data_IF_922413872057
#
_entry.id   IF_922413872057
#
_cell.length_a   1.000
_cell.length_b   1.000
_cell.length_c   1.000
_cell.angle_alpha   90.00
_cell.angle_beta   90.00
_cell.angle_gamma   90.00
#
_symmetry.space_group_name_H-M   'P 1'
#
loop_
_entity.id
_entity.type
_entity.pdbx_description
1 polymer ?
#
# COMPACT_ATOMS: atom_id res chain seq x y z
N UNK A 1 -6.43 -60.30 31.46
CA UNK A 1 -5.52 -58.77 32.31
C UNK A 1 -4.02 -59.10 31.72
N UNK A 2 -3.83 -60.67 31.85
CA UNK A 2 -2.04 -60.59 31.43
C UNK A 2 -1.51 -61.06 30.65
N UNK A 3 -2.31 -61.33 29.42
CA UNK A 3 -2.06 -61.32 28.06
C UNK A 3 -1.67 -60.73 27.19
N UNK A 4 -2.22 -59.58 27.47
CA UNK A 4 -2.60 -57.98 26.81
C UNK A 4 -0.72 -57.26 26.85
N UNK A 5 -0.47 -57.18 28.07
CA UNK A 5 0.59 -56.44 28.82
C UNK A 5 2.31 -57.07 28.14
N UNK A 6 2.18 -58.41 27.21
CA UNK A 6 3.55 -58.88 26.93
C UNK A 6 3.47 -58.68 25.71
N UNK A 7 2.60 -58.56 24.86
CA UNK A 7 2.77 -57.87 23.36
C UNK A 7 3.19 -56.37 23.24
N UNK A 8 2.99 -55.77 24.04
CA UNK A 8 3.68 -54.60 24.00
C UNK A 8 5.01 -54.71 23.99
N UNK A 9 5.77 -55.26 24.69
CA UNK A 9 7.41 -55.58 24.95
C UNK A 9 8.17 -55.94 24.35
N UNK A 10 8.13 -56.78 22.79
CA UNK A 10 8.53 -57.36 21.83
C UNK A 10 8.52 -56.46 20.72
N UNK A 11 8.13 -55.18 20.34
CA UNK A 11 8.22 -54.62 18.98
C UNK A 11 9.39 -52.80 19.44
N UNK A 12 10.57 -53.24 19.07
CA UNK A 12 11.09 -51.79 19.77
C UNK A 12 11.70 -51.87 18.26
N UNK A 13 11.06 -51.04 16.99
CA UNK A 13 12.23 -50.64 16.36
C UNK A 13 13.18 -49.55 16.68
N UNK A 14 14.52 -49.85 16.55
CA UNK A 14 15.31 -48.93 16.78
C UNK A 14 15.14 -47.68 15.91
N UNK A 15 14.75 -46.86 16.88
CA UNK A 15 14.42 -45.08 16.34
C UNK A 15 16.08 -44.39 15.87
N UNK A 16 16.37 -44.43 15.03
CA UNK A 16 17.30 -43.02 14.59
C UNK A 16 17.03 -41.94 15.50
N UNK A 17 17.90 -40.71 15.99
CA UNK A 17 17.53 -39.36 16.78
C UNK A 17 17.09 -38.72 15.96
N UNK A 18 15.62 -38.78 15.55
CA UNK A 18 15.17 -37.86 14.81
C UNK A 18 14.87 -36.72 15.70
N UNK A 19 15.18 -35.20 15.03
CA UNK A 19 15.49 -34.01 15.94
C UNK A 19 14.49 -34.07 16.80
N UNK A 20 14.95 -32.76 17.53
CA UNK A 20 14.09 -32.13 18.94
C UNK A 20 13.20 -31.49 18.35
N UNK A 21 12.98 -31.21 17.45
CA UNK A 21 11.12 -30.71 17.14
C UNK A 21 10.17 -31.38 17.27
N UNK A 22 9.73 -33.13 16.28
CA UNK A 22 8.92 -33.51 16.35
C UNK A 22 8.38 -34.54 17.29
N UNK A 23 9.56 -35.13 18.65
CA UNK A 23 8.65 -35.82 19.62
C UNK A 23 8.62 -35.19 19.94
N UNK A 24 8.39 -33.75 20.41
CA UNK A 24 8.22 -33.40 21.80
C UNK A 24 6.93 -33.07 21.57
N UNK A 25 5.99 -32.26 20.52
CA UNK A 25 4.98 -32.11 20.18
C UNK A 25 3.68 -33.34 20.49
N UNK A 26 4.56 -34.65 20.79
CA UNK A 26 3.86 -35.58 20.71
C UNK A 26 3.06 -36.29 22.13
N UNK A 27 4.10 -35.25 23.22
CA UNK A 27 3.38 -35.33 24.68
C UNK A 27 2.19 -34.60 25.35
N UNK A 28 2.50 -33.38 24.98
CA UNK A 28 1.28 -32.55 25.29
C UNK A 28 0.30 -32.62 24.96
N UNK A 29 -0.22 -32.49 23.27
CA UNK A 29 -1.40 -32.32 22.97
C UNK A 29 -2.14 -33.82 23.68
N UNK A 30 -1.79 -35.32 23.38
CA UNK A 30 -2.54 -35.84 23.98
C UNK A 30 -3.02 -35.97 25.40
N UNK A 31 -2.23 -34.88 26.26
CA UNK A 31 -2.34 -34.98 27.78
C UNK A 31 -4.23 -33.99 27.30
N UNK A 32 -3.81 -33.11 26.76
CA UNK A 32 -4.76 -31.84 26.51
C UNK A 32 -6.17 -32.70 26.30
N UNK A 33 -5.98 -33.58 24.94
CA UNK A 33 -7.39 -34.41 24.18
C UNK A 33 -7.82 -35.19 25.31
N UNK A 34 -7.01 -35.72 26.20
CA UNK A 34 -7.38 -36.72 27.47
C UNK A 34 -8.08 -35.84 28.66
N UNK A 35 -7.74 -34.66 28.88
CA UNK A 35 -8.33 -33.76 29.64
C UNK A 35 -9.36 -33.23 29.66
N UNK A 36 -9.36 -33.15 28.28
CA UNK A 36 -10.89 -32.90 27.80
C UNK A 36 -11.92 -33.73 27.70
N UNK A 37 -11.60 -35.15 27.34
CA UNK A 37 -12.33 -36.35 27.11
C UNK A 37 -13.07 -36.48 28.54
N UNK A 38 -11.82 -36.95 29.77
CA UNK A 38 -12.05 -37.01 31.11
C UNK A 38 -12.97 -35.74 31.66
N UNK A 39 -13.23 -34.23 31.15
CA UNK A 39 -13.12 -33.34 32.44
C UNK A 39 -12.35 -33.30 33.29
N UNK A 40 -11.30 -33.24 33.59
CA UNK A 40 -10.51 -33.12 34.50
C UNK A 40 -9.30 -31.56 34.27
N UNK A 41 -8.59 -31.11 34.84
CA UNK A 41 -8.03 -29.57 34.64
C UNK A 41 -6.99 -29.47 36.08
N UNK A 42 -5.75 -30.08 35.80
CA UNK A 42 -4.74 -29.57 36.69
C UNK A 42 -3.58 -29.26 36.18
N UNK A 43 -2.68 -29.35 37.20
CA UNK A 43 -1.31 -28.36 36.59
C UNK A 43 -0.50 -29.37 35.69
N UNK A 44 -0.70 -30.62 35.64
CA UNK A 44 -0.22 -30.94 34.19
C UNK A 44 -1.03 -30.68 33.16
N UNK A 45 -1.91 -30.48 32.89
CA UNK A 45 -3.00 -30.13 31.73
C UNK A 45 -2.63 -28.39 31.09
N UNK A 46 -2.41 -28.02 32.63
CA UNK A 46 -1.40 -26.30 32.70
C UNK A 46 -0.72 -25.99 31.64
N UNK A 47 0.77 -27.06 32.47
CA UNK A 47 1.90 -27.25 31.87
C UNK A 47 1.82 -27.52 30.18
N UNK A 48 0.98 -28.48 29.87
CA UNK A 48 1.14 -29.23 29.03
C UNK A 48 0.32 -27.79 27.49
N UNK A 49 -0.44 -27.07 27.97
CA UNK A 49 -1.27 -25.98 27.16
C UNK A 49 -0.27 -25.16 27.13
N UNK A 50 0.61 -24.40 28.09
CA UNK A 50 1.40 -23.37 28.38
C UNK A 50 2.61 -24.08 27.03
N UNK A 51 3.08 -25.34 27.33
CA UNK A 51 4.43 -26.00 26.82
C UNK A 51 3.82 -25.85 25.07
N UNK A 52 2.98 -25.96 24.95
CA UNK A 52 1.98 -26.24 23.45
C UNK A 52 1.92 -24.41 22.82
N UNK A 53 1.12 -23.85 23.29
CA UNK A 53 1.62 -22.64 23.18
C UNK A 53 3.06 -21.48 22.65
N UNK A 54 3.73 -21.53 23.65
CA UNK A 54 5.04 -21.18 23.73
C UNK A 54 5.98 -21.57 22.46
N UNK A 55 5.59 -23.03 21.93
CA UNK A 55 6.08 -23.66 21.07
C UNK A 55 4.93 -23.40 19.71
N UNK A 56 4.11 -22.41 19.42
CA UNK A 56 3.26 -22.21 18.27
C UNK A 56 2.60 -23.39 18.14
N UNK A 57 2.06 -24.48 19.19
CA UNK A 57 0.59 -25.24 18.92
C UNK A 57 -0.25 -24.57 19.10
N UNK A 58 -0.59 -23.58 18.55
CA UNK A 58 -2.25 -23.14 18.90
C UNK A 58 -2.78 -23.61 17.83
N UNK A 59 -2.77 -23.81 16.93
CA UNK A 59 -3.14 -24.66 15.38
C UNK A 59 -3.74 -26.08 16.12
N UNK A 60 -3.02 -26.56 17.06
CA UNK A 60 -3.33 -28.19 17.63
C UNK A 60 -4.38 -27.91 18.96
N UNK A 61 -4.03 -26.81 19.20
CA UNK A 61 -5.02 -26.72 20.68
C UNK A 61 -6.19 -25.83 20.62
N UNK A 62 -6.28 -24.84 19.23
CA UNK A 62 -7.74 -24.36 19.22
C UNK A 62 -8.78 -25.14 18.80
N UNK A 63 -8.65 -25.73 17.72
CA UNK A 63 -9.62 -26.78 16.99
C UNK A 63 -10.31 -27.74 18.22
N UNK A 64 -10.25 -27.95 19.55
CA UNK A 64 -10.11 -29.13 20.50
C UNK A 64 -11.64 -28.33 21.07
N UNK A 65 -11.22 -26.62 21.17
CA UNK A 65 -11.82 -25.61 22.16
C UNK A 65 -12.77 -24.84 21.24
N UNK A 66 -12.79 -24.80 20.33
CA UNK A 66 -13.60 -23.71 19.25
C UNK A 66 -15.28 -24.22 20.26
N UNK A 67 -15.83 -23.38 19.77
CA UNK A 67 -17.29 -23.22 20.18
C UNK A 67 -17.67 -23.03 21.81
N UNK A 68 -18.90 -23.32 22.02
CA UNK A 68 -19.15 -23.48 23.19
C UNK A 68 -18.87 -25.02 23.44
N UNK A 69 -17.79 -25.21 24.96
CA UNK A 69 -17.36 -26.26 25.45
C UNK A 69 -18.54 -26.73 27.02
N UNK A 70 -18.77 -27.99 26.33
CA UNK A 70 -19.41 -29.20 27.02
C UNK A 70 -18.97 -29.38 28.77
N UNK A 71 -17.85 -29.15 28.52
CA UNK A 71 -16.70 -29.45 29.70
C UNK A 71 -16.08 -28.41 30.46
N UNK A 72 -15.47 -28.46 31.98
CA UNK A 72 -15.18 -27.56 32.58
C UNK A 72 -13.87 -27.69 32.09
N UNK A 73 -12.97 -28.57 31.66
CA UNK A 73 -11.57 -28.55 31.09
C UNK A 73 -10.94 -27.90 29.57
N UNK A 74 -12.51 -27.84 28.98
CA UNK A 74 -12.40 -27.27 27.88
C UNK A 74 -12.72 -25.98 27.81
N UNK A 75 -13.75 -25.06 28.75
CA UNK A 75 -14.42 -24.00 29.13
C UNK A 75 -12.19 -23.33 29.81
N UNK A 76 -11.92 -24.37 30.21
CA UNK A 76 -11.13 -23.09 31.15
C UNK A 76 -9.57 -23.48 30.22
N UNK A 77 -9.62 -24.37 29.32
CA UNK A 77 -8.07 -24.09 28.25
C UNK A 77 -8.54 -22.90 27.12
N UNK A 78 -10.23 -23.05 27.06
CA UNK A 78 -10.76 -21.62 26.13
C UNK A 78 -10.11 -20.50 26.12
N UNK A 79 -10.39 -20.43 28.27
CA UNK A 79 -10.57 -18.87 28.78
C UNK A 79 -8.86 -18.70 28.66
N UNK A 80 -8.35 -19.67 28.55
CA UNK A 80 -6.75 -19.05 28.50
C UNK A 80 -6.57 -19.18 27.14
N UNK A 81 -6.81 -19.07 25.65
CA UNK A 81 -6.56 -18.78 24.74
C UNK A 81 -7.53 -17.81 24.18
N UNK A 82 -8.70 -17.54 25.55
CA UNK A 82 -9.31 -16.03 24.89
C UNK A 82 -8.47 -14.32 24.90
N UNK A 83 -7.77 -14.71 25.44
CA UNK A 83 -6.76 -13.64 26.31
C UNK A 83 -5.96 -12.68 25.28
N UNK A 84 -6.57 -11.21 25.34
CA UNK A 84 -5.31 -11.09 24.38
C UNK A 84 -4.17 -10.99 24.44
N UNK A 85 -3.33 -10.56 26.07
CA UNK A 85 -1.86 -11.61 26.03
C UNK A 85 -1.60 -12.73 24.75
N UNK A 86 -2.08 -13.09 24.82
CA UNK A 86 -2.21 -14.18 23.20
C UNK A 86 -1.61 -13.90 22.42
N UNK A 87 -1.75 -12.89 21.95
CA UNK A 87 -1.87 -11.96 20.26
C UNK A 87 -0.79 -11.66 20.67
N UNK A 88 -0.33 -10.80 21.72
CA UNK A 88 0.95 -9.91 21.88
C UNK A 88 1.95 -10.92 22.38
N UNK A 89 1.78 -12.42 22.42
CA UNK A 89 2.74 -13.64 22.61
C UNK A 89 3.44 -14.12 21.13
N UNK A 90 3.10 -13.37 20.15
CA UNK A 90 2.98 -13.71 19.03
C UNK A 90 4.00 -12.83 18.15
N UNK A 91 4.70 -11.95 18.81
CA UNK A 91 5.32 -10.93 18.60
C UNK A 91 6.73 -11.68 18.11
N UNK A 92 7.14 -12.78 18.95
CA UNK A 92 8.33 -13.97 18.35
C UNK A 92 8.21 -14.94 17.89
N UNK A 93 7.16 -14.92 17.03
CA UNK A 93 6.75 -15.64 15.76
C UNK A 93 6.39 -15.77 14.77
N UNK A 94 7.41 -16.48 13.99
CA UNK A 94 7.63 -16.45 12.44
C UNK A 94 6.56 -16.21 11.87
N UNK A 95 5.61 -16.88 11.72
CA UNK A 95 4.54 -17.27 11.05
C UNK A 95 3.21 -17.76 11.61
N UNK A 96 2.22 -17.58 11.61
CA UNK A 96 0.86 -17.70 11.83
C UNK A 96 0.13 -18.16 10.37
N UNK A 97 -0.50 -19.34 10.05
CA UNK A 97 -1.60 -19.42 9.32
C UNK A 97 -3.02 -18.46 9.69
N UNK A 98 -3.53 -17.60 8.25
CA UNK A 98 -4.73 -16.82 8.70
C UNK A 98 -5.43 -17.64 9.45
N UNK A 99 -6.17 -18.80 8.85
CA UNK A 99 -7.01 -19.82 9.83
C UNK A 99 -6.80 -20.03 11.20
N UNK A 100 -5.33 -19.78 11.52
CA UNK A 100 -5.08 -19.96 13.25
C UNK A 100 -5.42 -18.43 13.88
N UNK A 101 -4.71 -17.31 13.06
CA UNK A 101 -5.30 -16.15 13.67
C UNK A 101 -6.45 -15.71 13.51
N UNK A 102 -6.94 -16.29 12.72
CA UNK A 102 -9.30 -15.92 12.85
C UNK A 102 -9.48 -16.61 13.99
N UNK A 103 -8.97 -17.87 14.32
CA UNK A 103 -9.60 -18.20 15.10
C UNK A 103 -9.44 -18.08 16.25
N UNK A 104 -8.20 -17.56 16.90
CA UNK A 104 -7.62 -16.57 17.97
C UNK A 104 -8.31 -15.42 18.12
N UNK A 105 -8.71 -14.69 16.98
CA UNK A 105 -9.39 -13.69 17.11
C UNK A 105 -10.70 -13.88 17.22
N UNK A 106 -11.35 -14.72 17.00
CA UNK A 106 -13.28 -15.37 17.25
C UNK A 106 -13.34 -15.65 19.08
N UNK A 107 -11.37 -16.06 19.18
CA UNK A 107 -12.06 -16.40 20.97
C UNK A 107 -11.76 -15.64 21.71
N UNK A 108 -10.62 -14.38 20.89
CA UNK A 108 -10.45 -13.27 21.97
C UNK A 108 -12.03 -12.06 21.99
N UNK A 109 -12.14 -12.13 20.91
CA UNK A 109 -13.48 -11.39 20.65
C UNK A 109 -12.60 -10.20 19.58
N UNK A 110 -13.56 -9.87 18.57
CA UNK A 110 -13.22 -8.93 17.78
C UNK A 110 -12.36 -7.72 18.43
N UNK A 111 -13.68 -7.15 19.00
CA UNK A 111 -13.38 -5.49 19.68
C UNK A 111 -11.94 -5.75 21.01
N UNK A 112 -11.83 -6.77 21.60
CA UNK A 112 -10.62 -6.88 22.24
C UNK A 112 -9.23 -7.06 21.49
N UNK A 113 -9.63 -7.96 20.40
CA UNK A 113 -8.27 -8.25 19.30
C UNK A 113 -8.03 -7.53 18.91
N UNK A 114 -8.79 -5.66 18.47
CA UNK A 114 -7.99 -4.88 17.63
C UNK A 114 -6.79 -4.14 18.15
N UNK A 115 -6.58 -3.63 19.33
CA UNK A 115 -5.80 -2.96 20.14
C UNK A 115 -4.15 -3.79 19.98
N UNK A 116 -3.89 -5.28 20.66
CA UNK A 116 -3.38 -6.16 20.40
C UNK A 116 -2.65 -6.22 19.26
N UNK A 117 -3.57 -6.51 17.89
CA UNK A 117 -3.31 -6.53 16.64
C UNK A 117 -2.46 -5.50 16.26
N UNK A 118 -2.72 -4.12 16.60
CA UNK A 118 -2.26 -2.82 15.88
C UNK A 118 -1.01 -2.92 16.32
N UNK A 119 -0.74 -3.30 17.87
CA UNK A 119 0.31 -3.42 18.15
C UNK A 119 1.54 -4.32 17.40
N UNK A 120 0.76 -5.36 17.69
CA UNK A 120 1.78 -6.78 16.61
C UNK A 120 2.22 -6.60 15.51
N UNK A 121 1.08 -5.60 14.52
CA UNK A 121 1.63 -5.15 12.92
C UNK A 121 2.74 -4.19 13.02
N UNK A 122 3.09 -3.29 14.11
CA UNK A 122 4.29 -2.37 14.40
C UNK A 122 5.41 -3.01 15.06
N UNK A 123 4.89 -4.14 15.42
CA UNK A 123 6.26 -4.71 16.41
C UNK A 123 6.80 -5.56 16.09
N UNK A 124 6.24 -6.65 14.99
CA UNK A 124 6.92 -7.90 14.87
C UNK A 124 8.04 -7.56 13.77
N UNK A 125 8.67 -8.48 13.91
CA UNK A 125 9.83 -8.39 12.39
C UNK A 125 9.52 -9.42 11.86
N UNK A 126 8.67 -10.06 11.89
CA UNK A 126 7.83 -11.51 10.81
C UNK A 126 7.10 -10.59 9.87
N UNK A 127 7.82 -10.61 8.53
CA UNK A 127 6.85 -10.04 7.23
C UNK A 127 5.87 -10.80 7.15
N UNK A 128 5.83 -12.35 6.86
CA UNK A 128 4.79 -13.18 7.19
C UNK A 128 3.57 -12.84 8.21
N UNK A 129 4.60 -12.50 9.07
CA UNK A 129 2.97 -12.50 10.42
C UNK A 129 2.49 -10.80 10.07
N UNK A 130 3.53 -10.52 9.97
CA UNK A 130 2.75 -8.80 9.98
C UNK A 130 1.39 -8.79 8.64
N UNK A 131 2.00 -9.66 7.40
CA UNK A 131 1.13 -9.74 6.43
C UNK A 131 0.01 -10.19 6.89
N UNK A 132 -0.40 -11.44 7.54
CA UNK A 132 -1.61 -11.99 8.36
C UNK A 132 -2.16 -11.21 9.16
N UNK A 133 -1.56 -10.72 9.83
CA UNK A 133 -2.10 -9.58 11.17
C UNK A 133 -2.44 -8.51 9.75
N UNK A 134 -2.10 -7.95 8.96
CA UNK A 134 -2.59 -6.51 8.35
C UNK A 134 -4.23 -7.42 7.68
N UNK A 135 -3.72 -8.33 7.05
CA UNK A 135 -5.27 -8.77 6.42
C UNK A 135 -5.95 -9.11 7.14
N UNK A 136 -6.02 -9.95 8.80
CA UNK A 136 -6.97 -9.95 9.52
C UNK A 136 -7.91 -8.54 9.98
N UNK A 137 -6.60 -7.63 10.35
CA UNK A 137 -7.24 -6.09 11.10
C UNK A 137 -7.62 -5.83 9.73
N UNK A 138 -7.57 -5.56 8.53
CA UNK A 138 -8.83 -5.18 7.41
C UNK A 138 -10.06 -6.24 7.21
N UNK A 139 -9.88 -7.21 7.51
CA UNK A 139 -11.34 -8.06 7.92
C UNK A 139 -12.35 -7.64 8.88
N UNK A 140 -11.93 -7.27 9.57
CA UNK A 140 -12.19 -6.37 10.95
C UNK A 140 -12.71 -4.87 10.93
N UNK A 141 -12.64 -4.22 9.82
CA UNK A 141 -13.14 -3.48 8.95
C UNK A 141 -13.29 -2.31 10.18
N UNK A 142 -14.62 -1.76 10.57
CA UNK A 142 -15.46 -0.77 11.72
C UNK A 142 -14.68 -0.72 13.31
N UNK A 143 -14.52 -1.99 13.71
CA UNK A 143 -13.38 -2.23 15.33
C UNK A 143 -12.30 -1.69 14.65
N UNK A 144 -11.50 -1.31 13.74
CA UNK A 144 -10.24 -0.69 13.69
C UNK A 144 -10.52 0.52 13.50
N UNK A 145 -11.44 1.28 12.79
CA UNK A 145 -11.81 2.35 13.01
C UNK A 145 -11.99 3.32 14.07
N UNK A 146 -12.32 2.57 14.79
CA UNK A 146 -12.56 3.48 16.54
C UNK A 146 -11.38 3.14 17.01
N UNK A 147 -10.68 2.07 16.81
CA UNK A 147 -9.20 2.21 17.88
C UNK A 147 -8.00 2.81 17.06
N UNK A 148 -8.02 3.13 16.07
CA UNK A 148 -6.49 3.12 15.00
C UNK A 148 -6.23 4.87 15.61
N UNK A 149 -6.96 5.65 16.31
CA UNK A 149 -6.41 7.19 16.13
C UNK A 149 -4.80 7.38 17.38
N UNK A 150 -5.05 6.32 18.41
CA UNK A 150 -3.76 6.45 19.55
C UNK A 150 -2.39 6.23 18.46
N UNK A 151 -2.80 4.72 17.43
CA UNK A 151 -1.06 4.73 17.13
C UNK A 151 -1.33 5.67 15.57
N UNK A 152 -2.25 6.25 15.13
CA UNK A 152 -1.58 7.35 14.32
C UNK A 152 -1.28 8.84 14.85
N UNK A 153 -1.13 8.99 15.77
CA UNK A 153 -0.52 9.79 16.82
C UNK A 153 1.09 9.29 17.36
N UNK A 154 1.55 8.05 17.24
CA UNK A 154 2.26 7.61 17.51
C UNK A 154 3.81 8.50 16.84
N UNK A 155 4.73 8.33 17.80
CA UNK A 155 6.38 9.33 17.51
C UNK A 155 6.74 8.81 16.40
N UNK A 156 6.84 7.26 15.85
CA UNK A 156 7.66 6.67 15.22
C UNK A 156 7.17 6.36 14.05
N UNK A 157 7.89 6.88 13.10
CA UNK A 157 7.16 6.97 11.89
C UNK A 157 6.96 6.09 10.89
N UNK A 158 7.52 4.55 11.51
CA UNK A 158 6.86 3.46 11.35
C UNK A 158 5.47 2.81 11.21
N UNK A 159 5.16 3.32 12.39
CA UNK A 159 4.15 2.45 13.15
C UNK A 159 3.06 3.31 12.43
N UNK A 160 3.47 5.05 12.56
CA UNK A 160 1.81 6.30 11.49
C UNK A 160 2.15 5.53 10.33
N UNK A 161 3.01 5.21 9.40
CA UNK A 161 3.41 4.31 7.88
C UNK A 161 2.33 3.47 7.89
N UNK A 162 2.47 2.39 8.97
CA UNK A 162 1.73 1.23 9.31
C UNK A 162 0.01 1.08 9.24
N UNK A 163 -0.16 2.21 9.80
CA UNK A 163 -1.57 2.64 10.17
C UNK A 163 -2.30 3.40 8.92
N UNK A 164 -1.62 4.34 7.94
CA UNK A 164 -2.02 4.83 7.06
C UNK A 164 -2.30 3.51 5.86
N UNK A 165 -1.36 2.90 5.81
CA UNK A 165 -1.59 1.33 4.74
C UNK A 165 -2.85 0.95 5.04
N UNK A 166 -3.13 0.05 6.50
CA UNK A 166 -4.07 -0.18 7.08
C UNK A 166 -5.65 0.69 6.82
N UNK A 167 -5.47 2.11 7.07
CA UNK A 167 -6.46 3.06 6.77
C UNK A 167 -6.94 2.88 4.93
N UNK A 168 -6.00 2.82 4.05
CA UNK A 168 -5.95 2.85 2.85
C UNK A 168 -6.75 1.22 2.50
N UNK A 169 -6.76 0.21 3.27
CA UNK A 169 -7.32 -0.82 2.91
C UNK A 169 -8.27 -1.23 3.57
N UNK A 170 -8.45 -0.57 4.40
CA UNK A 170 -9.96 -0.23 4.84
C UNK A 170 -11.53 -0.53 3.67
N UNK A 171 -12.24 -1.26 4.30
CA UNK A 171 -13.78 -1.42 3.16
C UNK A 171 -14.12 0.06 3.60
N UNK A 172 -14.16 0.83 4.67
CA UNK A 172 -14.92 1.55 4.87
C UNK A 172 -14.10 3.04 5.86
N UNK A 173 -13.69 3.83 5.09
CA UNK A 173 -12.87 5.41 5.37
C UNK A 173 -13.49 5.64 7.74
N UNK A 174 -12.80 5.66 8.27
CA UNK A 174 -12.89 5.80 10.08
C UNK A 174 -13.58 7.38 10.20
N UNK A 175 -14.24 7.25 10.27
CA UNK A 175 -15.73 8.96 10.90
C UNK A 175 -14.21 9.80 11.43
N UNK A 176 -14.29 10.56 10.61
CA UNK A 176 -13.52 12.26 11.29
C UNK A 176 -12.13 11.93 11.25
N UNK A 177 -11.56 10.71 10.36
CA UNK A 177 -10.37 10.95 10.39
C UNK A 177 -9.91 11.70 9.28
N UNK A 178 -8.89 13.09 9.09
CA UNK A 178 -8.38 13.69 8.16
C UNK A 178 -6.93 13.00 8.09
N UNK A 179 -6.28 12.93 7.09
CA UNK A 179 -4.95 12.11 6.65
C UNK A 179 -3.94 13.55 6.38
N UNK A 180 -4.59 14.79 5.47
CA UNK A 180 -4.18 15.80 4.88
C UNK A 180 -2.32 16.42 5.53
N UNK A 181 -2.75 16.57 7.24
CA UNK A 181 -1.90 16.84 8.25
C UNK A 181 -0.15 15.66 7.68
N UNK A 182 -0.72 14.37 7.69
CA UNK A 182 0.60 13.72 7.41
C UNK A 182 0.84 13.83 5.88
N UNK A 183 0.36 13.98 5.03
CA UNK A 183 0.83 14.41 3.88
C UNK A 183 2.04 15.62 3.49
N UNK A 184 2.17 16.02 4.97
CA UNK A 184 2.92 17.16 5.03
C UNK A 184 4.38 16.50 6.52
N UNK A 185 4.34 15.65 6.86
CA UNK A 185 5.21 14.88 8.20
C UNK A 185 6.73 14.98 7.54
N UNK A 186 7.46 15.08 8.61
CA UNK A 186 9.15 14.73 8.02
C UNK A 186 9.39 13.65 7.46
N UNK A 187 8.84 12.95 7.45
CA UNK A 187 9.43 11.66 6.94
C UNK A 187 8.79 11.15 5.60
N UNK A 188 9.38 10.88 4.67
CA UNK A 188 9.26 10.68 3.65
C UNK A 188 8.00 9.80 3.39
N UNK A 189 8.18 8.33 4.35
CA UNK A 189 7.48 7.03 3.88
C UNK A 189 5.65 7.07 4.21
N UNK A 190 5.63 8.69 5.58
CA UNK A 190 4.53 8.56 5.85
C UNK A 190 3.81 9.54 5.09
N UNK A 191 4.75 10.68 4.45
CA UNK A 191 3.94 11.24 3.80
C UNK A 191 3.16 10.83 2.10
N UNK A 192 4.01 9.76 2.01
CA UNK A 192 3.65 8.61 0.61
C UNK A 192 2.21 8.05 1.12
N UNK A 193 2.84 7.50 2.17
CA UNK A 193 1.41 6.50 2.63
C UNK A 193 -0.13 7.64 2.73
N UNK A 194 0.00 8.57 3.60
CA UNK A 194 -0.76 9.23 3.32
C UNK A 194 -1.54 10.25 2.23
N UNK A 195 -0.78 10.39 1.11
CA UNK A 195 -1.29 11.57 0.00
C UNK A 195 -2.06 10.96 -0.87
N UNK A 196 -2.62 9.45 -1.35
CA UNK A 196 -3.23 8.93 -1.85
C UNK A 196 -4.64 9.29 -0.93
N UNK A 197 -4.73 8.88 0.53
CA UNK A 197 -5.80 9.20 1.52
C UNK A 197 -6.07 10.79 1.36
N UNK A 198 -5.33 11.16 1.30
CA UNK A 198 -5.83 13.09 1.81
C UNK A 198 -6.13 13.55 0.12
N UNK A 199 -5.64 12.95 -0.87
CA UNK A 199 -6.30 13.49 -2.00
C UNK A 199 -7.70 12.54 -2.40
N UNK A 200 -8.02 11.81 -1.95
CA UNK A 200 -9.40 11.05 -1.72
C UNK A 200 -10.78 12.18 -1.00
N UNK A 201 -10.28 12.97 0.36
CA UNK A 201 -11.07 13.85 1.07
C UNK A 201 -11.09 15.34 0.10
N UNK A 202 -12.12 15.46 -0.30
CA UNK A 202 -13.04 15.87 -1.00
C UNK A 202 -12.31 17.51 -0.49
N UNK A 203 -12.39 17.88 0.66
CA UNK A 203 -12.17 18.89 1.38
C UNK A 203 -10.61 19.59 1.45
N UNK A 204 -9.68 18.57 1.25
CA UNK A 204 -8.50 18.21 1.47
C UNK A 204 -7.94 18.14 0.06
N UNK A 205 -8.58 17.68 -0.58
CA UNK A 205 -8.00 17.60 -1.93
C UNK A 205 -6.92 18.28 -2.61
N UNK A 206 -7.49 19.62 -2.87
CA UNK A 206 -6.91 20.87 -3.43
C UNK A 206 -5.38 21.14 -2.68
N UNK A 207 -5.64 21.02 -1.30
CA UNK A 207 -4.12 21.10 -0.60
C UNK A 207 -3.01 19.98 -0.76
N UNK A 208 -3.89 18.80 -0.93
CA UNK A 208 -3.47 17.68 -1.01
C UNK A 208 -2.63 17.55 -2.81
N UNK A 209 -3.12 18.27 -3.79
CA UNK A 209 -2.86 18.51 -4.46
C UNK A 209 -1.54 19.32 -4.68
N UNK A 210 -1.81 20.19 -4.29
CA UNK A 210 -0.49 21.54 -3.83
C UNK A 210 0.45 20.99 -3.35
N UNK A 211 0.46 19.51 -2.38
CA UNK A 211 1.58 19.33 -1.47
C UNK A 211 2.31 18.07 -2.23
N UNK A 212 1.58 17.63 -2.96
CA UNK A 212 2.14 16.36 -4.23
C UNK A 212 2.64 16.85 -4.95
N UNK A 213 2.60 17.81 -6.07
CA UNK A 213 3.11 18.76 -6.75
C UNK A 213 4.36 19.21 -6.63
N UNK A 214 4.48 19.87 -5.67
CA UNK A 214 5.74 20.66 -4.96
C UNK A 214 7.01 19.66 -4.09
N UNK A 215 6.63 18.17 -4.44
CA UNK A 215 7.41 17.01 -3.72
C UNK A 215 8.66 17.04 -4.59
N UNK A 216 9.62 16.67 -3.87
CA UNK A 216 10.69 16.58 -4.56
C UNK A 216 11.10 14.54 -5.30
N UNK A 217 9.80 13.71 -4.27
CA UNK A 217 9.99 12.76 -4.50
C UNK A 217 8.78 12.37 -5.87
N UNK A 218 9.47 11.65 -6.92
CA UNK A 218 8.89 11.82 -8.09
C UNK A 218 7.25 10.60 -8.25
N UNK A 219 7.54 10.22 -7.13
CA UNK A 219 6.76 8.97 -7.37
C UNK A 219 5.38 9.48 -6.60
N UNK A 220 5.05 11.15 -5.49
CA UNK A 220 4.61 11.56 -5.32
C UNK A 220 3.69 12.65 -6.12
N UNK A 221 4.95 13.35 -6.90
CA UNK A 221 4.53 13.85 -7.80
C UNK A 221 3.80 13.29 -9.14
N UNK A 222 4.03 12.21 -9.11
CA UNK A 222 3.05 11.31 -10.50
C UNK A 222 1.95 11.01 -9.82
N UNK A 223 1.75 10.55 -8.31
CA UNK A 223 0.46 10.76 -8.06
C UNK A 223 -0.48 12.10 -8.06
N UNK A 224 0.11 12.60 -7.43
CA UNK A 224 -0.43 14.08 -7.86
C UNK A 224 -1.30 14.64 -9.20
N UNK A 225 -0.50 14.43 -10.14
CA UNK A 225 -0.42 14.68 -11.97
C UNK A 225 -1.44 13.41 -12.33
N UNK A 226 -1.88 12.72 -11.41
CA UNK A 226 -2.56 11.69 -12.14
C UNK A 226 -3.75 11.34 -11.77
N UNK A 227 -4.40 11.90 -10.60
CA UNK A 227 -5.06 12.89 -10.09
C UNK A 227 -5.78 13.37 -10.72
N UNK A 228 -5.55 14.70 -11.87
CA UNK A 228 -5.63 15.61 -12.26
C UNK A 228 -6.50 15.29 -13.56
N UNK A 229 -7.06 14.46 -13.34
CA UNK A 229 -8.14 13.84 -15.14
C UNK A 229 -8.66 14.58 -15.75
N UNK A 230 -9.49 15.58 -15.08
CA UNK A 230 -10.30 16.01 -16.21
C UNK A 230 -10.66 17.51 -16.17
N UNK A 231 -10.67 18.15 -14.81
CA UNK A 231 -10.59 19.45 -14.09
C UNK A 231 -9.20 20.13 -13.77
N UNK A 232 -8.34 20.69 -14.32
CA UNK A 232 -6.93 21.44 -13.81
C UNK A 232 -7.49 22.56 -12.70
N UNK A 233 -7.56 22.88 -11.80
CA UNK A 233 -7.98 23.96 -10.85
C UNK A 233 -6.71 24.99 -11.21
N UNK A 234 -7.19 26.35 -11.64
CA UNK A 234 -6.61 27.74 -12.11
C UNK A 234 -5.84 27.71 -11.39
N UNK A 235 -5.68 27.55 -10.08
CA UNK A 235 -4.13 27.43 -8.92
C UNK A 235 -3.42 26.56 -8.83
N UNK A 236 -3.18 25.40 -9.79
CA UNK A 236 -2.49 24.15 -10.03
C UNK A 236 -1.91 24.53 -11.11
N UNK A 237 -2.19 24.85 -12.01
CA UNK A 237 -1.33 25.14 -13.36
C UNK A 237 0.09 25.66 -12.75
N UNK A 238 -0.04 27.04 -12.42
CA UNK A 238 1.61 27.32 -12.31
C UNK A 238 2.54 26.80 -11.38
N UNK A 239 1.72 25.65 -10.87
CA UNK A 239 3.02 25.12 -10.01
C UNK A 239 3.72 23.45 -10.74
N UNK A 240 2.17 23.04 -11.85
CA UNK A 240 2.89 21.95 -12.85
C UNK A 240 3.54 22.79 -13.26
N UNK A 241 3.37 23.67 -14.53
CA UNK A 241 4.42 24.26 -14.87
C UNK A 241 5.64 24.32 -14.55
N UNK A 242 5.71 24.99 -12.93
CA UNK A 242 7.54 25.54 -12.20
C UNK A 242 7.89 24.24 -11.88
N UNK A 243 7.03 23.30 -11.24
CA UNK A 243 7.51 22.06 -10.35
C UNK A 243 7.75 20.71 -11.40
N UNK A 244 7.14 20.76 -12.23
CA UNK A 244 6.86 19.40 -13.46
C UNK A 244 7.64 19.62 -14.80
N UNK A 245 7.05 20.66 -15.04
CA UNK A 245 7.13 20.99 -16.50
C UNK A 245 8.75 21.79 -16.82
N UNK A 246 9.27 23.12 -16.21
CA UNK A 246 10.07 23.72 -16.12
C UNK A 246 11.89 23.64 -15.52
N UNK A 247 11.02 22.21 -14.35
CA UNK A 247 12.47 21.67 -13.44
C UNK A 247 12.88 20.60 -14.37
N UNK A 248 14.08 20.88 -15.07
CA UNK A 248 14.74 19.71 -15.92
C UNK A 248 15.42 18.94 -14.88
N UNK A 249 15.49 18.87 -13.58
CA UNK A 249 15.91 17.67 -12.73
C UNK A 249 14.87 16.49 -12.78
N UNK A 250 14.02 17.32 -13.37
CA UNK A 250 12.92 15.65 -13.61
C UNK A 250 12.78 14.72 -14.53
N UNK A 251 12.42 13.47 -14.44
CA UNK A 251 12.45 12.65 -15.37
C UNK A 251 11.79 13.19 -16.43
N UNK A 252 12.14 12.78 -18.10
CA UNK A 252 11.61 13.01 -19.26
C UNK A 252 9.98 12.72 -18.98
N UNK A 253 9.71 11.32 -18.29
CA UNK A 253 8.06 10.67 -18.12
C UNK A 253 7.73 11.05 -17.36
N UNK A 254 7.77 12.02 -16.13
CA UNK A 254 7.29 13.26 -15.33
C UNK A 254 6.93 14.47 -16.21
N UNK A 255 7.62 14.87 -16.87
CA UNK A 255 7.28 16.12 -18.03
C UNK A 255 6.27 16.22 -19.01
N UNK A 256 6.62 14.62 -19.91
CA UNK A 256 5.93 14.31 -20.70
C UNK A 256 4.16 14.38 -20.21
N UNK A 257 4.14 13.57 -18.64
CA UNK A 257 2.89 13.43 -17.90
C UNK A 257 2.67 14.66 -17.35
N UNK A 258 3.16 15.55 -17.09
CA UNK A 258 2.61 17.08 -17.04
C UNK A 258 1.99 18.03 -18.43
N UNK A 259 2.93 17.82 -19.42
CA UNK A 259 2.01 17.91 -20.69
C UNK A 259 0.99 17.59 -20.93
N UNK A 260 0.95 16.11 -20.80
CA UNK A 260 -1.00 15.32 -20.84
C UNK A 260 -1.43 16.46 -20.08
N UNK A 261 -1.24 16.02 -18.73
CA UNK A 261 -2.34 16.93 -17.81
C UNK A 261 -2.53 18.61 -18.08
N UNK A 262 -1.78 18.97 -18.91
CA UNK A 262 -2.03 20.69 -18.99
C UNK A 262 -2.21 20.58 -20.39
N UNK A 263 -2.23 19.78 -21.20
CA UNK A 263 -2.94 19.69 -23.02
C UNK A 263 -4.62 20.53 -22.67
N UNK A 264 -5.48 19.90 -21.89
CA UNK A 264 -6.40 20.29 -22.11
C UNK A 264 -6.97 21.58 -21.76
N UNK A 265 -6.02 22.44 -20.91
CA UNK A 265 -6.13 23.83 -20.30
C UNK A 265 -6.18 24.61 -21.33
N UNK A 266 -7.61 25.86 -21.44
CA UNK A 266 -7.39 27.19 -22.20
C UNK A 266 -7.02 28.24 -21.45
N UNK A 267 -5.95 27.85 -19.74
CA UNK A 267 -4.99 28.86 -19.87
C UNK A 267 -3.85 29.40 -21.20
N UNK A 268 -3.69 30.90 -20.65
CA UNK A 268 -2.66 31.24 -21.69
C UNK A 268 -1.28 30.90 -21.06
N UNK A 269 -1.25 30.68 -19.95
CA UNK A 269 0.36 30.44 -19.43
C UNK A 269 0.44 28.64 -19.59
N UNK A 270 -0.42 28.01 -19.71
CA UNK A 270 0.13 26.77 -20.67
C UNK A 270 0.40 26.76 -21.80
N UNK A 271 -0.34 27.57 -22.64
CA UNK A 271 0.00 27.80 -23.89
C UNK A 271 1.91 28.53 -24.16
N UNK A 272 1.95 29.42 -23.30
CA UNK A 272 3.63 29.83 -23.34
C UNK A 272 4.46 28.78 -22.83
N UNK A 273 3.74 27.73 -22.20
CA UNK A 273 4.80 26.87 -21.22
C UNK A 273 5.30 26.04 -22.25
N UNK A 274 4.22 25.70 -23.06
CA UNK A 274 4.18 24.81 -24.40
C UNK A 274 5.06 24.94 -25.20
N UNK A 275 4.89 26.42 -25.40
CA UNK A 275 5.51 27.22 -26.62
C UNK A 275 7.21 26.74 -26.17
N UNK A 276 7.36 27.23 -24.95
CA UNK A 276 8.96 27.32 -24.26
C UNK A 276 9.24 25.83 -24.77
N UNK A 277 9.00 24.56 -24.62
CA UNK A 277 9.00 23.22 -24.74
C UNK A 277 9.39 23.03 -26.22
N UNK A 278 8.55 23.21 -26.90
CA UNK A 278 7.79 22.81 -28.00
C UNK A 278 8.84 23.64 -29.10
N UNK A 279 9.38 24.79 -29.03
CA UNK A 279 10.23 25.96 -30.02
C UNK A 279 11.25 26.90 -28.60
N UNK A 280 12.18 25.76 -28.03
CA UNK A 280 12.69 26.91 -26.91
C UNK A 280 13.64 27.85 -27.25
N UNK A 281 14.23 28.00 -28.76
CA UNK A 281 14.94 28.63 -29.40
C UNK A 281 14.81 29.41 -30.67
N UNK A 282 15.24 30.52 -31.06
CA UNK A 282 14.96 31.49 -32.09
C UNK A 282 15.83 30.98 -33.66
N UNK A 283 15.34 31.40 -34.59
CA UNK A 283 17.00 30.98 -35.66
C UNK A 283 17.52 32.24 -35.08
N UNK A 284 18.38 32.55 -36.13
CA UNK A 284 19.57 33.67 -36.61
C UNK A 284 18.54 35.11 -36.86
N UNK A 285 17.38 34.87 -37.76
CA UNK A 285 16.40 36.10 -38.06
C UNK A 285 15.32 36.37 -37.19
N UNK A 286 15.33 35.92 -35.42
CA UNK A 286 14.26 35.67 -34.54
C UNK A 286 13.16 35.05 -34.77
N UNK A 287 12.67 34.29 -35.91
CA UNK A 287 11.77 33.33 -36.11
C UNK A 287 12.13 32.21 -35.07
N UNK A 288 11.23 31.44 -34.67
CA UNK A 288 10.41 30.44 -33.75
C UNK A 288 11.13 28.72 -34.14
N UNK A 289 11.87 28.57 -34.40
CA UNK A 289 12.22 27.19 -34.40
C UNK A 289 11.98 25.87 -33.56
N UNK A 290 11.46 24.67 -33.93
CA UNK A 290 11.50 23.49 -32.82
C UNK A 290 12.64 22.99 -32.48
N UNK A 291 12.36 22.78 -31.53
CA UNK A 291 13.69 21.65 -30.90
C UNK A 291 13.83 20.73 -30.88
N UNK A 292 15.16 20.13 -30.88
CA UNK A 292 15.97 19.04 -31.02
C UNK A 292 14.81 17.83 -30.82
N UNK A 293 14.22 18.06 -32.29
CA UNK A 293 13.57 16.60 -32.16
C UNK A 293 14.27 15.44 -32.10
N UNK A 294 16.04 14.96 -32.53
CA UNK A 294 16.56 13.78 -32.49
C UNK A 294 16.99 13.67 -30.92
N UNK A 295 17.26 14.71 -30.28
CA UNK A 295 17.51 14.78 -28.73
C UNK A 295 16.77 13.59 -28.04
N UNK A 296 17.04 13.14 -26.60
CA UNK A 296 16.40 12.25 -25.66
C UNK A 296 15.13 12.97 -25.76
N UNK A 297 14.90 14.08 -25.16
CA UNK A 297 13.94 15.07 -25.17
C UNK A 297 13.13 15.38 -26.21
N UNK A 298 13.13 15.19 -27.16
CA UNK A 298 12.54 14.96 -28.70
C UNK A 298 11.11 15.01 -28.28
N UNK A 299 10.72 13.72 -27.41
CA UNK A 299 9.43 13.35 -27.32
C UNK A 299 8.81 14.30 -26.49
N UNK A 300 9.25 15.17 -25.82
CA UNK A 300 8.51 16.24 -25.37
C UNK A 300 8.10 17.74 -26.21
N UNK A 301 9.16 18.03 -26.81
CA UNK A 301 8.90 18.69 -28.07
C UNK A 301 7.87 18.54 -28.95
N UNK A 302 7.50 16.64 -29.05
CA UNK A 302 6.35 16.32 -30.22
C UNK A 302 5.42 16.48 -29.35
N UNK A 303 5.10 15.76 -27.95
CA UNK A 303 3.85 15.87 -26.85
C UNK A 303 3.53 17.60 -27.13
N UNK A 304 4.30 18.43 -26.60
CA UNK A 304 4.44 20.20 -26.50
C UNK A 304 3.48 20.25 -27.68
N UNK A 305 4.01 20.24 -28.93
CA UNK A 305 3.49 20.35 -30.25
C UNK A 305 1.51 19.48 -30.47
N UNK A 306 1.91 18.92 -30.32
CA UNK A 306 0.69 17.81 -30.30
C UNK A 306 -0.10 18.55 -29.12
N UNK A 307 -0.38 19.11 -27.88
CA UNK A 307 -1.24 19.95 -27.41
C UNK A 307 -1.42 21.27 -27.69
N UNK A 308 -0.65 22.07 -28.45
CA UNK A 308 -0.45 23.40 -28.94
C UNK A 308 -1.22 22.84 -30.57
N UNK A 309 -1.24 21.87 -31.34
CA UNK A 309 -1.96 22.22 -32.28
C UNK A 309 -3.85 21.06 -31.77
N UNK A 310 -3.85 20.47 -30.60
CA UNK A 310 -5.47 20.12 -30.27
C UNK A 310 -5.35 21.77 -29.61
N UNK A 311 -5.16 22.33 -28.62
CA UNK A 311 -5.97 23.42 -27.92
C UNK A 311 -5.75 24.69 -28.55
N UNK A 312 -5.15 24.79 -29.35
CA UNK A 312 -4.15 26.33 -29.71
C UNK A 312 -4.02 26.54 -31.12
N UNK A 313 -4.73 25.47 -32.36
CA UNK A 313 -4.09 25.86 -33.58
C UNK A 313 -4.91 26.92 -34.00
N UNK A 314 -5.27 27.77 -33.53
CA UNK A 314 -6.33 28.99 -34.39
C UNK A 314 -5.35 30.35 -33.56
N UNK A 315 -4.66 30.11 -32.21
CA UNK A 315 -3.69 31.12 -31.61
C UNK A 315 -2.87 31.67 -32.22
N UNK A 316 -2.68 33.50 -32.59
CA UNK A 316 -1.79 33.78 -33.02
C UNK A 316 -0.49 33.62 -32.81
N UNK A 317 -0.08 33.56 -31.46
CA UNK A 317 1.05 33.34 -31.11
C UNK A 317 1.50 31.73 -31.12
N UNK A 318 0.62 30.87 -31.57
CA UNK A 318 1.27 29.59 -31.89
C UNK A 318 1.42 29.13 -33.15
N UNK A 319 0.98 29.94 -34.17
CA UNK A 319 1.00 30.31 -35.36
C UNK A 319 2.12 30.38 -36.12
N UNK A 320 3.40 30.66 -35.75
CA UNK A 320 4.42 31.05 -36.18
C UNK A 320 5.71 29.39 -35.93
N UNK A 321 5.21 28.98 -35.05
CA UNK A 321 5.86 27.51 -34.63
C UNK A 321 4.91 26.37 -35.47
N UNK A 322 3.90 26.50 -35.62
CA UNK A 322 3.17 25.54 -36.49
C UNK A 322 3.97 25.58 -38.05
N UNK A 323 3.66 26.79 -38.45
CA UNK A 323 4.34 27.56 -39.79
C UNK A 323 6.14 26.21 -39.94
N UNK A 324 7.21 26.66 -38.71
CA UNK A 324 8.20 26.40 -38.46
C UNK A 324 8.20 24.62 -38.92
N UNK A 325 7.01 23.87 -37.89
CA UNK A 325 7.03 22.45 -38.09
C UNK A 325 6.18 21.88 -39.67
N UNK A 326 5.86 21.98 -40.20
CA UNK A 326 5.27 22.07 -41.55
C UNK A 326 6.43 22.34 -42.44
N UNK A 327 7.55 23.01 -42.08
CA UNK A 327 8.70 22.29 -42.81
C UNK A 327 9.63 21.50 -42.43
N UNK A 328 9.64 20.69 -41.71
CA UNK A 328 10.13 19.39 -40.96
C UNK A 328 10.02 18.38 -41.87
N UNK A 329 10.90 17.37 -41.43
CA UNK A 329 10.79 16.00 -42.51
C UNK A 329 10.57 15.29 -41.72
N UNK A 330 10.26 15.22 -40.50
CA UNK A 330 10.27 14.35 -39.39
C UNK A 330 8.62 13.49 -39.29
N UNK A 331 8.64 12.25 -39.34
CA UNK A 331 7.19 11.67 -39.78
C UNK A 331 6.54 12.10 -38.54
N UNK A 332 6.55 12.07 -37.38
CA UNK A 332 5.77 12.17 -36.17
C UNK A 332 4.92 13.44 -36.57
N UNK A 333 5.72 14.44 -36.39
CA UNK A 333 5.47 15.91 -36.81
C UNK A 333 4.55 15.84 -37.75
N UNK A 334 5.07 15.64 -38.61
CA UNK A 334 3.63 15.30 -39.88
C UNK A 334 2.73 14.64 -39.34
N UNK A 335 2.32 13.96 -38.96
CA UNK A 335 1.52 13.03 -38.08
C UNK A 335 0.74 13.92 -37.41
N UNK A 336 1.26 14.51 -36.40
CA UNK A 336 1.00 15.33 -35.16
C UNK A 336 0.18 16.44 -35.86
N UNK A 337 0.60 17.54 -36.86
CA UNK A 337 0.08 18.34 -37.65
C UNK A 337 -1.56 17.66 -38.09
N UNK A 338 -1.53 16.64 -38.66
CA UNK A 338 -2.76 16.19 -39.54
C UNK A 338 -3.68 15.19 -38.78
N UNK A 339 -3.22 15.34 -36.90
CA UNK A 339 -3.79 15.04 -36.37
C UNK A 339 -4.06 13.75 -35.97
N UNK A 340 -3.29 12.44 -37.09
CA UNK A 340 -3.45 11.53 -37.07
C UNK A 340 -2.23 10.61 -35.91
N UNK A 341 -2.13 11.07 -35.23
CA UNK A 341 -1.14 11.11 -34.11
C UNK A 341 -1.35 11.29 -32.69
N UNK A 342 -1.45 9.83 -31.76
CA UNK A 342 -1.57 10.71 -30.26
C UNK A 342 -0.40 10.27 -29.40
N UNK A 343 0.16 10.98 -28.64
CA UNK A 343 1.12 11.07 -28.02
C UNK A 343 0.67 11.38 -26.58
N UNK A 344 -0.04 12.51 -26.49
CA UNK A 344 -0.75 12.71 -25.43
C UNK A 344 -2.73 11.45 -25.42
N UNK A 345 -1.97 9.83 -25.08
CA UNK A 345 -2.89 9.59 -24.63
C UNK A 345 -3.55 9.63 -23.51
N UNK A 346 -4.54 9.28 -22.70
CA UNK A 346 -5.25 9.48 -21.31
C UNK A 346 -4.34 9.65 -20.35
N UNK A 347 -4.81 10.03 -19.33
CA UNK A 347 -4.06 9.69 -18.20
C UNK A 347 -3.66 8.54 -17.47
N UNK A 348 -5.26 8.26 -17.36
CA UNK A 348 -5.64 6.31 -17.25
C UNK A 348 -4.48 5.57 -17.95
N UNK A 349 -3.69 5.46 -18.69
CA UNK A 349 -2.88 4.32 -20.13
C UNK A 349 -1.94 4.37 -18.64
N UNK A 350 -1.45 5.41 -18.52
CA UNK A 350 -0.19 5.24 -17.03
C UNK A 350 -0.28 4.22 -15.86
N UNK A 351 -1.80 4.80 -15.49
CA UNK A 351 -1.84 3.82 -14.42
C UNK A 351 -2.04 2.66 -14.57
N UNK A 352 -1.93 1.68 -15.70
CA UNK A 352 -2.10 -0.05 -15.77
C UNK A 352 -0.82 -0.09 -15.50
N UNK A 353 0.67 0.67 -15.55
CA UNK A 353 1.75 -0.03 -16.35
C UNK A 353 2.64 0.08 -14.81
N UNK A 354 1.67 0.80 -13.63
CA UNK A 354 2.63 0.89 -12.74
C UNK A 354 1.69 0.34 -11.19
N UNK A 355 0.78 -0.11 -11.47
CA UNK A 355 -0.14 -1.48 -10.43
C UNK A 355 0.44 -2.18 -10.05
N UNK A 356 2.11 -2.28 -9.29
CA UNK A 356 2.09 -3.23 -8.34
C UNK A 356 2.59 -2.12 -6.91
N UNK A 357 2.06 -2.76 -6.01
CA UNK A 357 1.95 -2.06 -4.49
C UNK A 357 3.58 -2.81 -3.85
N UNK A 358 4.32 -2.66 -3.94
CA UNK A 358 5.29 -3.22 -3.24
C UNK A 358 4.88 -2.41 -1.82
N UNK A 359 3.96 -3.44 -1.57
CA UNK A 359 4.17 -3.44 -0.04
C UNK A 359 5.27 -4.20 0.31
N UNK A 360 6.10 -3.04 0.96
CA UNK A 360 7.38 -2.99 1.68
C UNK A 360 6.29 -3.30 3.53
N UNK A 361 5.88 -4.25 3.32
CA UNK A 361 5.00 -4.40 4.94
C UNK A 361 6.55 -5.04 5.70
#
# INVERSE_FOLDING_TARGET
>A
YVRILDEFSRTSPALRPAGRGSTFKRTALPVIQMAIEVDAYGDMVEQAVDELLTKGGLELIAPLVEGETNTAAGARIRQRLASPERIDALADVDQISDEALERLVAMVGAEQAVAPLLRLLSESSSRSLRRSVFNQLTHMGEHVGRAITPFLEDPRWYVVRNMLELVAALPERPAGLSTLHYASHPDLRVRRAALPLALKEPEARARALTLAIRESDERMVRTGLLELKEELPAGIVPLVITHCLDDDEQSVSLRLLAIRVLAPSADPQVRDALLKVAGPGRSLFGRPRLGDLAAPEGVLVRAALEALVRGWRADPHVAPLLKAAEKTRDADVRSILEGTRSLLGTVGDEVAVHAEPEMDL
#
